data_IF_570347753010
#
_entry.id   IF_570347753010
#
_cell.length_a   1.000
_cell.length_b   1.000
_cell.length_c   1.000
_cell.angle_alpha   90.00
_cell.angle_beta   90.00
_cell.angle_gamma   90.00
#
_symmetry.space_group_name_H-M   'P 1'
#
loop_
_entity.id
_entity.type
_entity.pdbx_description
1 polymer ?
#
# COMPACT_ATOMS: atom_id res chain seq x y z
N UNK A 1 18.11 17.42 0.39
CA UNK A 1 16.95 18.68 -0.38
C UNK A 1 17.34 17.16 -1.86
N UNK A 2 15.98 16.48 -1.33
CA UNK A 2 15.52 15.51 -2.32
C UNK A 2 14.23 15.64 -2.10
N UNK A 3 13.38 16.64 -2.59
CA UNK A 3 11.81 16.73 -2.65
C UNK A 3 11.76 16.60 -4.00
N UNK A 4 10.94 14.51 -4.37
CA UNK A 4 10.73 14.29 -5.22
C UNK A 4 9.26 14.23 -5.24
N UNK A 5 8.98 15.83 -5.74
CA UNK A 5 7.72 16.14 -6.27
C UNK A 5 6.90 14.99 -7.57
N UNK A 6 6.02 14.31 -7.55
CA UNK A 6 6.04 13.53 -8.50
C UNK A 6 4.40 13.72 -8.58
N UNK A 7 3.48 14.63 -9.50
CA UNK A 7 2.24 15.05 -9.25
C UNK A 7 1.41 13.56 -10.13
N UNK A 8 1.09 12.78 -9.52
CA UNK A 8 0.55 11.59 -10.01
C UNK A 8 -1.44 12.29 -9.95
N UNK A 9 -1.70 12.40 -10.91
CA UNK A 9 -2.75 12.65 -11.86
C UNK A 9 -4.04 11.10 -11.25
N UNK A 10 -3.80 11.36 -9.85
CA UNK A 10 -4.70 10.26 -9.85
C UNK A 10 -6.92 10.35 -9.87
N UNK A 11 -7.18 9.71 -10.80
CA UNK A 11 -8.48 10.13 -11.32
C UNK A 11 -9.31 9.04 -9.99
N UNK A 12 -9.48 9.69 -8.74
CA UNK A 12 -10.04 8.95 -7.98
C UNK A 12 -11.87 9.36 -8.72
N UNK A 13 -11.87 8.13 -8.65
CA UNK A 13 -13.49 7.19 -9.03
C UNK A 13 -14.23 7.15 -7.69
N UNK A 14 -15.03 8.20 -7.54
CA UNK A 14 -16.00 8.30 -6.55
C UNK A 14 -16.92 7.35 -6.34
N UNK A 15 -16.79 6.65 -5.37
CA UNK A 15 -17.82 5.66 -5.02
C UNK A 15 -17.89 5.77 -3.64
N UNK A 16 -19.51 5.63 -3.31
CA UNK A 16 -19.88 6.47 -1.78
C UNK A 16 -20.08 5.45 -1.24
N UNK A 17 -19.23 4.57 -0.77
CA UNK A 17 -19.77 3.82 0.76
C UNK A 17 -18.41 4.23 1.51
N UNK A 18 -18.96 5.16 2.72
CA UNK A 18 -17.66 5.07 3.73
C UNK A 18 -17.94 3.84 4.69
N UNK A 19 -17.24 2.51 4.57
CA UNK A 19 -17.09 1.97 5.04
C UNK A 19 -15.90 2.09 5.43
N UNK A 20 -15.71 1.63 7.08
CA UNK A 20 -14.58 1.23 7.83
C UNK A 20 -13.70 0.34 7.23
N UNK A 21 -13.28 0.41 6.94
CA UNK A 21 -12.38 -0.94 6.05
C UNK A 21 -11.50 -1.32 7.22
N UNK A 22 -10.82 -0.15 7.94
CA UNK A 22 -9.59 -0.74 9.29
C UNK A 22 -10.34 -1.40 10.11
N UNK A 23 -11.86 -1.89 10.42
CA UNK A 23 -12.52 -2.28 11.33
C UNK A 23 -12.71 -3.65 11.11
N UNK A 24 -13.12 -3.63 9.30
CA UNK A 24 -13.48 -5.40 9.06
C UNK A 24 -12.98 -5.93 8.07
N UNK A 25 -11.56 -5.16 7.45
CA UNK A 25 -10.34 -5.39 6.68
C UNK A 25 -9.85 -7.35 7.23
N UNK A 26 -10.11 -7.95 6.64
CA UNK A 26 -9.49 -9.42 6.89
C UNK A 26 -7.57 -9.36 6.44
N UNK A 27 -6.99 -8.78 5.80
CA UNK A 27 -5.65 -8.64 5.13
C UNK A 27 -5.17 -7.80 5.00
N UNK A 28 -4.09 -7.41 4.96
CA UNK A 28 -2.94 -6.28 4.64
C UNK A 28 -1.63 -7.21 3.80
N UNK A 29 -2.24 -6.51 2.22
CA UNK A 29 -0.72 -6.87 1.05
C UNK A 29 -0.06 -5.80 0.96
N UNK A 30 1.47 -6.25 1.23
CA UNK A 30 2.24 -5.01 0.38
C UNK A 30 2.74 -5.53 -0.70
N UNK A 31 3.40 -4.47 -1.50
CA UNK A 31 4.50 -4.93 -2.81
C UNK A 31 5.41 -3.98 -2.51
N UNK A 32 6.39 -4.80 -2.49
CA UNK A 32 8.07 -4.27 -1.91
C UNK A 32 8.53 -4.14 -3.36
N UNK A 33 9.37 -3.03 -2.98
CA UNK A 33 10.58 -2.75 -4.31
C UNK A 33 9.29 -2.89 -5.89
N UNK A 34 8.38 -1.66 -5.34
CA UNK A 34 7.56 -1.32 -6.15
C UNK A 34 8.13 -0.15 -7.20
N UNK A 35 8.95 0.67 -6.94
CA UNK A 35 9.32 2.05 -7.03
C UNK A 35 10.95 1.95 -8.10
N UNK A 36 11.40 1.77 -8.98
CA UNK A 36 12.82 2.31 -9.57
C UNK A 36 13.66 2.74 -8.83
N UNK A 37 13.25 4.03 -8.44
CA UNK A 37 13.90 4.82 -7.90
C UNK A 37 14.58 4.42 -6.13
N UNK A 38 13.82 4.20 -5.87
CA UNK A 38 13.94 3.24 -4.49
C UNK A 38 15.16 1.96 -4.15
N UNK A 39 15.23 1.32 -5.66
CA UNK A 39 15.76 -0.05 -5.96
C UNK A 39 17.47 0.56 -6.32
N UNK A 40 17.33 1.59 -6.58
CA UNK A 40 18.71 2.34 -7.51
C UNK A 40 19.18 2.79 -5.94
N UNK A 41 18.50 3.84 -5.15
CA UNK A 41 18.82 4.45 -3.85
C UNK A 41 19.46 3.10 -2.67
N UNK A 42 18.54 2.39 -2.62
CA UNK A 42 19.63 0.97 -2.43
C UNK A 42 20.58 -0.14 -2.64
N UNK A 43 20.61 0.16 -3.87
CA UNK A 43 21.79 -0.36 -4.84
C UNK A 43 21.32 -1.94 -4.76
N UNK A 44 19.78 -2.42 -4.94
CA UNK A 44 19.63 -3.44 -5.16
C UNK A 44 18.90 -3.85 -6.21
N UNK A 45 19.31 -5.24 -6.91
CA UNK A 45 18.26 -5.24 -7.99
C UNK A 45 16.91 -5.04 -8.19
N UNK A 46 16.06 -4.93 -9.41
CA UNK A 46 14.67 -4.37 -10.03
C UNK A 46 14.83 -5.72 -9.90
N UNK A 47 13.63 -6.39 -9.07
CA UNK A 47 13.11 -7.99 -9.48
C UNK A 47 12.16 -7.76 -10.28
N UNK A 48 12.20 -9.25 -10.94
CA UNK A 48 11.47 -9.51 -12.19
C UNK A 48 9.72 -10.34 -11.69
N UNK A 49 9.80 -10.40 -10.79
CA UNK A 49 8.24 -10.59 -9.94
C UNK A 49 8.40 -9.47 -8.80
N UNK A 50 6.83 -9.28 -8.35
CA UNK A 50 6.44 -8.23 -7.15
C UNK A 50 7.16 -9.24 -6.23
N UNK A 51 7.59 -8.14 -5.02
CA UNK A 51 8.10 -8.99 -3.94
C UNK A 51 6.52 -8.68 -2.55
N UNK A 52 5.96 -9.62 -2.77
CA UNK A 52 4.93 -9.64 -1.61
C UNK A 52 4.95 -9.70 -0.12
N UNK A 53 4.45 -9.12 0.70
CA UNK A 53 4.47 -9.67 1.87
C UNK A 53 2.89 -9.40 2.54
N UNK A 54 2.89 -9.49 3.88
CA UNK A 54 1.77 -9.20 4.43
C UNK A 54 1.89 -8.34 5.63
N UNK A 55 0.52 -7.56 6.38
CA UNK A 55 0.59 -7.39 7.60
C UNK A 55 -0.02 -7.90 8.24
N UNK A 56 -0.90 -8.16 9.55
CA UNK A 56 -1.79 -8.25 10.39
C UNK A 56 -2.55 -7.15 10.52
N UNK A 57 -4.12 -7.13 10.72
CA UNK A 57 -5.22 -6.70 10.85
C UNK A 57 -4.87 -5.68 12.21
N UNK A 58 -3.89 -6.03 13.25
CA UNK A 58 -4.02 -5.07 14.39
C UNK A 58 -3.02 -4.30 13.92
N UNK A 59 -2.12 -4.24 13.06
CA UNK A 59 -1.34 -3.06 12.55
C UNK A 59 -1.69 -1.58 11.84
N UNK A 60 -3.27 -1.82 11.79
CA UNK A 60 -3.88 -0.67 11.85
C UNK A 60 -3.92 0.34 12.54
N UNK A 61 -3.45 1.67 12.37
CA UNK A 61 -3.76 2.67 13.06
C UNK A 61 -4.42 3.81 12.15
N UNK A 62 -5.43 4.88 12.74
CA UNK A 62 -5.76 5.48 11.96
C UNK A 62 -5.16 7.06 12.46
N UNK A 63 -6.13 7.82 11.57
CA UNK A 63 -5.70 9.26 11.91
C UNK A 63 -5.50 9.55 13.25
N UNK A 64 -4.66 10.24 13.96
CA UNK A 64 -5.24 10.93 15.30
C UNK A 64 -4.86 9.54 16.19
N UNK A 65 -4.09 8.92 15.89
CA UNK A 65 -3.56 7.50 16.85
C UNK A 65 -2.34 8.08 16.73
N UNK A 66 -1.24 7.34 17.81
CA UNK A 66 -0.10 7.28 17.60
C UNK A 66 0.16 6.15 16.96
N UNK A 67 1.74 6.04 16.27
CA UNK A 67 2.45 5.32 15.56
C UNK A 67 3.24 4.66 17.00
N UNK A 68 3.26 3.39 17.34
CA UNK A 68 4.10 2.55 18.43
C UNK A 68 5.32 2.12 17.53
N UNK A 69 6.29 2.89 18.07
CA UNK A 69 8.20 1.95 17.98
C UNK A 69 8.12 1.42 18.68
N UNK A 70 8.92 0.10 18.02
CA UNK A 70 9.13 -0.78 18.51
C UNK A 70 10.71 -0.74 19.33
N UNK A 71 11.27 -0.78 20.76
CA UNK A 71 12.26 -0.33 21.55
C UNK A 71 13.51 -1.07 20.49
N UNK A 72 14.57 -0.46 20.41
CA UNK A 72 16.03 -0.91 19.92
C UNK A 72 16.06 -1.06 18.56
N UNK A 73 14.86 -0.96 17.38
CA UNK A 73 14.92 -1.01 16.30
C UNK A 73 15.14 0.30 15.44
N UNK A 74 15.95 0.61 14.99
CA UNK A 74 16.07 1.76 13.46
C UNK A 74 14.71 2.05 12.84
N UNK A 75 13.38 2.27 13.12
CA UNK A 75 12.32 2.74 11.97
C UNK A 75 12.68 3.45 11.03
N UNK A 76 12.08 3.09 9.96
CA UNK A 76 12.08 4.07 9.01
C UNK A 76 10.89 4.42 8.20
N UNK A 77 10.13 5.82 7.82
CA UNK A 77 8.87 5.76 7.02
C UNK A 77 8.98 5.65 5.54
N UNK A 78 7.94 4.81 5.11
CA UNK A 78 7.94 4.72 3.80
C UNK A 78 6.25 5.09 3.73
N UNK A 79 6.03 5.83 2.59
CA UNK A 79 4.57 6.51 2.40
C UNK A 79 4.47 5.57 0.63
N UNK A 80 2.85 4.92 0.62
CA UNK A 80 2.56 4.31 -0.14
C UNK A 80 1.23 4.63 -0.81
N UNK A 81 0.66 4.09 -1.80
CA UNK A 81 -0.70 4.06 -2.14
C UNK A 81 -1.40 2.99 -1.48
N UNK A 82 -2.26 3.04 -0.21
CA UNK A 82 -3.65 2.08 -0.46
C UNK A 82 -4.32 1.24 -1.36
N UNK A 83 -4.59 0.63 -1.70
CA UNK A 83 -5.97 0.37 -2.74
C UNK A 83 -7.08 -0.58 -1.92
N UNK A 84 -8.26 -0.24 -1.84
CA UNK A 84 -8.93 -1.22 -1.07
C UNK A 84 -9.95 -1.85 -1.95
N UNK A 85 -9.91 -3.07 -1.69
CA UNK A 85 -10.55 -4.07 -2.55
C UNK A 85 -11.62 -4.48 -1.56
N UNK A 86 -12.65 -4.09 -2.28
CA UNK A 86 -14.34 -4.38 -2.22
C UNK A 86 -14.68 -5.42 -2.61
N UNK A 87 -14.49 -6.04 -3.31
CA UNK A 87 -15.00 -7.28 -3.53
C UNK A 87 -14.08 -8.66 -3.84
N UNK A 88 -14.80 -9.45 -3.47
CA UNK A 88 -14.08 -10.69 -3.89
C UNK A 88 -13.19 -11.19 -5.13
N UNK A 89 -11.93 -11.23 -5.38
CA UNK A 89 -11.29 -11.46 -6.16
C UNK A 89 -10.22 -12.48 -6.77
N UNK A 90 -10.65 -13.29 -7.64
CA UNK A 90 -9.66 -14.33 -7.91
C UNK A 90 -9.17 -14.68 -9.23
N UNK A 91 -7.96 -15.34 -9.23
CA UNK A 91 -7.53 -15.24 -10.95
C UNK A 91 -7.80 -14.31 -11.57
N UNK A 92 -8.28 -12.97 -11.44
CA UNK A 92 -8.95 -11.68 -11.92
C UNK A 92 -7.70 -11.56 -13.07
N UNK A 93 -8.47 -11.04 -14.17
CA UNK A 93 -7.37 -10.21 -15.82
C UNK A 93 -6.81 -9.27 -15.31
N UNK A 94 -5.36 -8.53 -15.97
CA UNK A 94 -5.06 -7.52 -15.20
C UNK A 94 -5.99 -6.63 -16.15
N UNK A 95 -6.90 -6.59 -16.73
CA UNK A 95 -8.02 -5.77 -17.68
C UNK A 95 -8.93 -5.25 -16.80
N UNK A 96 -9.32 -6.14 -16.06
CA UNK A 96 -10.78 -6.44 -15.47
C UNK A 96 -10.51 -5.58 -13.64
N UNK A 97 -8.97 -5.50 -13.18
CA UNK A 97 -8.17 -5.26 -11.79
C UNK A 97 -9.16 -4.20 -11.03
N UNK A 98 -9.78 -2.97 -12.11
CA UNK A 98 -10.10 -1.70 -11.42
C UNK A 98 -11.43 -1.89 -11.06
N UNK A 99 -12.12 -2.87 -11.47
CA UNK A 99 -13.59 -3.12 -11.37
C UNK A 99 -14.29 -3.37 -9.84
N UNK A 100 -12.93 -3.78 -9.00
CA UNK A 100 -12.84 -4.54 -7.63
C UNK A 100 -12.60 -3.44 -6.56
N UNK A 101 -12.37 -2.37 -7.15
CA UNK A 101 -11.69 -1.30 -6.59
C UNK A 101 -13.24 -0.12 -5.68
N UNK A 102 -12.75 0.16 -4.74
CA UNK A 102 -13.42 1.38 -4.06
C UNK A 102 -13.51 2.64 -4.72
#
# INVERSE_FOLDING_TARGET
DCYCRYTLSVKIMSSSSSVEFWKVGKKIVGAGLNYKALCADRNIPIPTKPVIFMKPTTAYVTQGQNIQIPKELVVKEDVELGVVIEKNCKNVKPSEGLEYVT
#
